data_IF_248483485808
#
_entry.id   IF_248483485808
#
_cell.length_a   1.000
_cell.length_b   1.000
_cell.length_c   1.000
_cell.angle_alpha   90.00
_cell.angle_beta   90.00
_cell.angle_gamma   90.00
#
_symmetry.space_group_name_H-M   'P 1'
#
loop_
_entity.id
_entity.type
_entity.pdbx_description
1 polymer ?
#
# COMPACT_ATOMS: atom_id res chain seq x y z
N UNK A 1 10.87 -3.03 18.32
CA UNK A 1 9.58 -2.86 19.25
C UNK A 1 9.22 -3.94 19.52
N UNK A 2 8.23 -4.40 20.55
CA UNK A 2 7.73 -5.61 20.62
C UNK A 2 6.58 -6.01 20.54
N UNK A 3 5.37 -6.76 20.80
CA UNK A 3 3.92 -6.48 20.79
C UNK A 3 3.49 -4.92 21.27
N UNK A 4 2.31 -4.18 20.87
CA UNK A 4 1.88 -2.81 21.07
C UNK A 4 0.44 -3.36 20.92
N UNK A 5 -0.63 -2.48 21.34
CA UNK A 5 -2.09 -2.15 21.02
C UNK A 5 -2.17 -1.59 19.71
N UNK A 6 -1.17 -0.25 19.71
CA UNK A 6 -1.61 0.81 18.80
C UNK A 6 0.06 1.38 18.51
N UNK A 7 0.10 2.08 17.62
CA UNK A 7 1.66 2.45 17.46
C UNK A 7 1.49 3.62 16.37
N UNK A 8 2.17 4.62 16.91
CA UNK A 8 2.16 6.03 15.92
C UNK A 8 4.10 6.15 15.73
N UNK A 9 4.31 6.06 14.98
CA UNK A 9 5.76 6.01 14.30
C UNK A 9 6.11 7.16 13.18
N UNK A 10 6.84 8.51 13.69
CA UNK A 10 7.71 9.30 12.36
C UNK A 10 9.51 8.61 12.47
N UNK A 11 9.36 8.78 11.23
CA UNK A 11 11.04 8.57 10.95
C UNK A 11 11.32 9.74 9.49
N UNK A 12 11.82 10.61 9.99
CA UNK A 12 12.86 11.47 9.57
C UNK A 12 14.28 11.19 9.30
N UNK A 13 14.97 10.93 8.35
CA UNK A 13 16.33 10.45 8.23
C UNK A 13 16.49 9.38 8.00
N UNK A 14 17.67 9.02 8.36
CA UNK A 14 18.04 7.83 7.87
C UNK A 14 17.95 6.85 9.44
N UNK A 15 17.08 5.99 9.27
CA UNK A 15 16.46 4.79 10.59
C UNK A 15 15.88 3.68 9.90
N UNK A 16 15.88 2.29 10.67
CA UNK A 16 15.80 1.23 10.81
C UNK A 16 14.99 0.66 11.76
N UNK A 17 13.60 0.53 11.79
CA UNK A 17 12.80 0.31 12.75
C UNK A 17 11.93 -1.11 12.16
N UNK A 18 12.12 -1.90 13.24
CA UNK A 18 11.18 -3.23 13.30
C UNK A 18 9.89 -3.29 14.43
N UNK A 19 8.88 -3.86 13.85
CA UNK A 19 8.04 -3.25 15.12
C UNK A 19 7.20 -5.01 14.79
N UNK A 20 7.33 -5.89 15.80
CA UNK A 20 6.95 -7.43 15.62
C UNK A 20 5.64 -7.32 15.21
N UNK A 21 4.41 -6.29 16.29
CA UNK A 21 3.20 -7.04 16.34
C UNK A 21 2.29 -5.76 16.74
N UNK A 22 1.44 -4.83 16.21
CA UNK A 22 0.46 -4.42 16.48
C UNK A 22 -0.92 -4.69 16.85
N UNK A 23 -1.70 -4.86 17.84
CA UNK A 23 -2.87 -5.37 17.90
C UNK A 23 -3.83 -4.99 16.95
N UNK A 24 -4.17 -3.46 17.41
CA UNK A 24 -5.41 -2.48 16.58
C UNK A 24 -4.55 -1.90 15.69
N UNK A 25 -4.27 -0.74 15.69
CA UNK A 25 -3.51 0.26 14.54
C UNK A 25 -2.48 0.74 14.33
N UNK A 26 -1.65 0.35 13.59
CA UNK A 26 -0.06 1.86 13.90
C UNK A 26 -0.19 2.71 12.42
N UNK A 27 -0.15 3.93 12.68
CA UNK A 27 0.26 4.79 11.78
C UNK A 27 1.46 5.06 11.41
N UNK A 28 2.27 4.87 10.43
CA UNK A 28 3.72 4.71 10.38
C UNK A 28 4.08 6.04 8.83
N UNK A 29 4.77 6.78 9.27
CA UNK A 29 5.28 7.69 8.25
C UNK A 29 6.81 7.37 7.79
N UNK A 30 6.92 7.15 6.97
CA UNK A 30 8.76 7.58 6.30
C UNK A 30 8.93 8.52 5.67
N UNK A 31 10.03 9.22 6.04
CA UNK A 31 10.42 10.29 4.94
C UNK A 31 11.74 9.79 4.74
N UNK A 32 12.07 10.64 3.22
CA UNK A 32 13.87 10.31 3.59
C UNK A 32 13.97 9.34 2.90
N UNK A 33 15.26 8.08 3.47
CA UNK A 33 15.49 7.02 2.74
C UNK A 33 15.45 6.02 3.96
N UNK A 34 14.38 6.43 5.03
CA UNK A 34 14.25 5.38 6.06
C UNK A 34 13.37 4.01 5.75
N UNK A 35 13.90 3.07 6.55
CA UNK A 35 13.37 1.12 6.18
C UNK A 35 12.64 1.02 7.37
N UNK A 36 11.15 0.28 7.27
CA UNK A 36 10.46 0.28 8.17
C UNK A 36 9.82 -0.81 8.32
N UNK A 37 9.60 -1.78 8.83
CA UNK A 37 9.35 -3.41 9.16
C UNK A 37 8.08 -3.47 9.89
N UNK A 38 7.27 -4.06 10.04
CA UNK A 38 5.99 -4.33 10.88
C UNK A 38 5.46 -5.79 10.18
N UNK A 39 5.64 -6.89 11.29
CA UNK A 39 5.40 -8.03 10.33
C UNK A 39 3.86 -8.80 11.19
N UNK A 40 2.70 -8.02 11.71
CA UNK A 40 1.71 -8.32 12.25
C UNK A 40 0.99 -6.92 12.75
N UNK A 41 -0.26 -6.20 11.96
CA UNK A 41 -0.87 -5.60 12.29
C UNK A 41 -1.93 -5.66 12.16
N UNK A 42 -3.06 -5.21 12.78
CA UNK A 42 -5.01 -5.11 12.28
C UNK A 42 -4.84 -4.13 11.70
N UNK A 43 -5.07 -2.66 11.67
CA UNK A 43 -5.09 -1.64 10.54
C UNK A 43 -4.00 -0.61 9.82
N UNK A 44 -3.22 -1.16 9.48
CA UNK A 44 -2.14 -0.22 8.92
C UNK A 44 -2.47 0.83 7.95
N UNK A 45 -1.87 2.17 8.39
CA UNK A 45 -1.97 3.62 7.43
C UNK A 45 -0.61 3.67 7.54
N UNK A 46 0.04 3.75 6.06
CA UNK A 46 1.79 4.16 5.43
C UNK A 46 1.54 4.85 5.01
N UNK A 47 2.42 6.19 5.63
CA UNK A 47 2.66 7.21 4.36
C UNK A 47 4.33 7.35 4.61
N UNK A 48 4.61 7.55 2.86
CA UNK A 48 6.43 7.21 2.45
C UNK A 48 5.92 8.57 1.36
N UNK A 49 6.98 9.81 2.39
CA UNK A 49 7.21 10.59 1.37
C UNK A 49 9.31 10.60 1.80
N UNK A 50 9.33 10.63 0.33
CA UNK A 50 10.80 10.12 0.06
C UNK A 50 11.11 8.88 -0.96
N UNK A 51 12.28 8.63 -0.61
CA UNK A 51 12.67 6.64 -1.15
C UNK A 51 13.02 5.95 -0.23
N UNK A 52 12.40 5.98 1.26
CA UNK A 52 12.26 4.89 1.80
C UNK A 52 10.84 3.98 1.67
N UNK A 53 11.09 2.80 2.35
CA UNK A 53 10.52 1.49 2.25
C UNK A 53 9.90 1.30 3.20
N UNK A 54 8.89 0.75 3.34
CA UNK A 54 7.74 0.30 4.44
C UNK A 54 7.61 -1.67 3.86
N UNK A 55 8.21 -1.83 4.67
CA UNK A 55 7.66 -3.71 4.76
C UNK A 55 6.64 -4.30 5.88
N UNK A 56 5.47 -4.65 5.33
CA UNK A 56 4.17 -5.00 5.88
C UNK A 56 4.31 -6.55 6.12
N UNK A 57 4.17 -7.33 7.02
CA UNK A 57 3.97 -9.14 6.99
C UNK A 57 2.19 -9.01 6.95
N UNK A 58 1.73 -9.25 7.51
CA UNK A 58 0.32 -9.60 7.69
C UNK A 58 -0.46 -8.07 7.82
N UNK A 59 -1.35 -7.51 7.56
CA UNK A 59 -2.60 -6.55 7.74
C UNK A 59 -4.06 -6.90 7.84
N UNK A 60 -4.37 -7.28 8.74
CA UNK A 60 -5.51 -8.33 9.31
C UNK A 60 -7.05 -7.44 8.83
N UNK A 61 -7.53 -6.04 9.19
CA UNK A 61 -8.63 -5.73 8.70
C UNK A 61 -8.30 -4.67 7.82
N UNK A 62 -7.65 -3.12 7.69
CA UNK A 62 -7.47 -2.65 6.69
C UNK A 62 -5.80 -2.19 6.32
N UNK A 63 -5.53 -1.18 4.99
CA UNK A 63 -4.72 -1.13 4.31
C UNK A 63 -4.54 0.51 4.19
N UNK A 64 -4.31 1.11 4.02
CA UNK A 64 -4.18 2.52 3.85
C UNK A 64 -3.03 2.70 3.37
N UNK A 65 -2.46 3.07 2.20
CA UNK A 65 -1.16 3.91 1.97
C UNK A 65 -0.87 5.05 1.06
N UNK A 66 -0.17 6.08 1.36
CA UNK A 66 -0.12 7.03 0.86
C UNK A 66 1.09 6.75 0.68
N UNK A 67 1.87 7.59 -0.84
CA UNK A 67 3.67 7.59 -1.01
C UNK A 67 3.41 8.64 -1.91
N UNK A 68 4.51 9.78 -1.65
CA UNK A 68 4.82 11.01 -2.19
C UNK A 68 6.67 10.72 -2.93
N UNK A 69 6.48 10.67 -3.72
CA UNK A 69 7.84 10.49 -4.19
C UNK A 69 8.35 8.82 -5.01
N UNK A 70 9.46 8.93 -4.76
CA UNK A 70 9.78 7.36 -5.80
C UNK A 70 10.12 6.39 -4.42
N UNK A 71 9.53 6.22 -3.34
CA UNK A 71 9.05 5.25 -2.46
C UNK A 71 8.73 3.95 -2.22
N UNK A 72 8.90 3.09 -1.69
CA UNK A 72 8.16 1.55 -2.09
C UNK A 72 7.69 1.38 -0.60
N UNK A 73 6.29 0.42 -0.76
CA UNK A 73 5.40 -0.31 -0.03
C UNK A 73 5.64 -1.86 -0.11
N UNK A 74 5.56 -2.42 0.55
CA UNK A 74 5.32 -4.28 0.36
C UNK A 74 4.83 -4.58 1.26
N UNK A 75 3.53 -5.75 1.43
CA UNK A 75 2.64 -6.48 2.36
C UNK A 75 3.13 -7.82 1.77
N UNK A 76 2.80 -8.45 2.41
CA UNK A 76 3.05 -10.03 2.53
C UNK A 76 1.27 -10.69 1.76
N UNK A 77 0.69 -9.82 2.82
CA UNK A 77 -1.34 -10.33 3.18
C UNK A 77 -1.50 -8.98 3.33
N UNK A 78 -2.37 -8.28 2.82
CA UNK A 78 -3.74 -7.60 3.30
C UNK A 78 -5.08 -7.85 3.13
N UNK A 79 -5.91 -7.91 3.92
CA UNK A 79 -7.34 -8.35 3.74
C UNK A 79 -7.99 -7.18 4.46
N UNK A 80 -9.59 -7.13 4.02
CA UNK A 80 -10.42 -5.98 4.61
C UNK A 80 -10.42 -4.80 3.68
N UNK A 81 -10.38 -3.72 3.48
CA UNK A 81 -10.56 -2.47 2.70
C UNK A 81 -9.20 -2.02 2.28
N UNK A 82 -8.99 -2.14 1.59
CA UNK A 82 -7.51 -1.75 1.45
C UNK A 82 -6.96 -0.21 -0.12
N UNK A 83 -6.94 0.41 0.15
CA UNK A 83 -6.18 1.73 -0.21
C UNK A 83 -4.59 2.54 -0.69
N UNK A 84 -4.83 2.35 -1.89
CA UNK A 84 -3.43 3.23 -2.79
C UNK A 84 -3.34 4.55 -3.01
N UNK A 85 -2.87 5.16 -2.62
CA UNK A 85 -2.44 6.92 -3.33
C UNK A 85 -1.47 7.25 -3.59
N UNK A 86 -0.84 7.05 -4.56
CA UNK A 86 0.37 7.04 -5.20
C UNK A 86 0.78 8.32 -5.82
N UNK A 87 1.54 9.39 -5.45
CA UNK A 87 1.41 10.48 -5.98
C UNK A 87 3.16 10.74 -6.53
N UNK A 88 3.28 10.25 -8.00
CA UNK A 88 5.21 10.39 -8.31
C UNK A 88 5.24 8.82 -9.11
N UNK A 89 6.98 8.50 -8.70
CA UNK A 89 7.14 7.42 -8.99
C UNK A 89 7.11 5.93 -8.27
N UNK A 90 6.07 6.06 -7.24
CA UNK A 90 6.57 5.28 -5.96
C UNK A 90 5.64 3.68 -6.61
N UNK A 91 6.04 2.53 -5.67
CA UNK A 91 5.31 1.40 -5.98
C UNK A 91 4.70 1.00 -5.01
N UNK A 92 3.80 -0.07 -4.60
CA UNK A 92 3.14 -0.40 -3.86
C UNK A 92 2.66 -2.03 -3.96
N UNK A 93 2.90 -2.98 -3.81
CA UNK A 93 2.98 -3.92 -3.84
C UNK A 93 2.13 -4.77 -2.83
N UNK A 94 1.01 -5.71 -3.12
CA UNK A 94 0.52 -7.18 -2.19
C UNK A 94 0.37 -7.90 -2.42
N UNK A 95 1.68 -9.18 -1.91
CA UNK A 95 1.62 -10.36 -2.43
C UNK A 95 0.52 -11.26 -2.29
N UNK A 96 -0.41 -10.77 -1.35
CA UNK A 96 -1.92 -12.34 -1.36
C UNK A 96 -2.50 -11.45 -0.87
N UNK A 97 -3.70 -11.74 -0.50
CA UNK A 97 -5.03 -11.01 0.79
C UNK A 97 -6.29 -11.21 -0.27
N UNK A 98 -7.15 -10.55 0.52
CA UNK A 98 -8.73 -10.55 0.27
C UNK A 98 -9.69 -8.83 0.38
N UNK A 99 -9.03 -8.23 -0.50
CA UNK A 99 -9.37 -6.78 -0.51
C UNK A 99 -11.09 -6.93 -0.82
N UNK A 100 -11.95 -6.13 0.65
CA UNK A 100 -13.18 -6.26 0.29
C UNK A 100 -13.82 -4.97 -0.78
N UNK A 101 -12.48 -3.71 -0.88
CA UNK A 101 -12.88 -2.68 -1.85
C UNK A 101 -11.19 -2.53 -2.11
N UNK A 102 -10.92 -2.83 -3.16
CA UNK A 102 -9.45 -2.45 -3.65
C UNK A 102 -9.59 -0.90 -4.58
N UNK A 103 -8.99 0.16 -3.41
CA UNK A 103 -9.18 1.61 -3.82
C UNK A 103 -7.89 1.95 -4.52
N UNK A 104 -7.63 2.56 -6.10
CA UNK A 104 -6.17 2.81 -6.38
C UNK A 104 -6.06 4.38 -6.88
N UNK A 105 -5.79 5.10 -6.35
CA UNK A 105 -5.17 6.46 -6.99
C UNK A 105 -3.91 6.85 -7.56
N UNK A 106 -3.42 6.68 -8.66
CA UNK A 106 -2.07 7.25 -9.08
C UNK A 106 -2.11 8.34 -9.79
N UNK A 107 -1.05 9.28 -9.28
CA UNK A 107 -1.11 10.45 -9.99
C UNK A 107 0.82 10.82 -10.59
N UNK A 108 1.27 10.42 -12.16
CA UNK A 108 2.02 10.37 -12.04
C UNK A 108 2.67 9.04 -12.56
N UNK A 109 3.34 8.13 -13.06
CA UNK A 109 4.17 6.97 -13.24
C UNK A 109 4.31 5.83 -12.23
N UNK A 110 3.65 6.36 -11.10
CA UNK A 110 3.62 5.08 -10.27
C UNK A 110 2.70 3.74 -10.69
N UNK A 111 3.37 2.50 -9.99
CA UNK A 111 2.78 1.49 -9.89
C UNK A 111 2.40 0.65 -8.76
N UNK A 112 0.76 0.10 -9.03
CA UNK A 112 0.50 -0.67 -7.67
C UNK A 112 0.33 -2.09 -8.07
N UNK A 113 0.90 -3.06 -7.65
CA UNK A 113 0.66 -4.48 -7.87
C UNK A 113 -0.46 -5.02 -6.65
N UNK A 114 -1.51 -5.77 -7.14
CA UNK A 114 -2.05 -6.30 -5.39
C UNK A 114 -2.54 -8.34 -6.40
N UNK A 115 -1.63 -8.97 -5.92
CA UNK A 115 -1.80 -10.52 -6.27
C UNK A 115 -2.56 -11.56 -5.64
N UNK A 116 -3.56 -10.76 -4.81
CA UNK A 116 -4.55 -11.50 -3.74
C UNK A 116 -6.03 -11.26 -4.67
N UNK A 117 -6.82 -11.79 -4.07
CA UNK A 117 -8.50 -11.18 -4.52
C UNK A 117 -9.09 -9.67 -4.43
N UNK A 118 -9.73 -9.17 -4.90
CA UNK A 118 -10.35 -8.22 -4.64
C UNK A 118 -12.07 -8.43 -4.64
N UNK A 119 -13.25 -8.30 -4.07
CA UNK A 119 -14.50 -8.55 -4.07
C UNK A 119 -15.22 -6.98 -5.12
N UNK A 120 -14.01 -6.02 -4.94
CA UNK A 120 -13.90 -4.76 -5.50
C UNK A 120 -13.32 -3.93 -6.06
N UNK A 121 -12.99 -3.37 -7.09
CA UNK A 121 -12.12 -2.75 -7.83
C UNK A 121 -12.33 -1.27 -8.00
N UNK A 122 -11.99 -0.28 -7.74
CA UNK A 122 -11.83 1.15 -7.78
C UNK A 122 -10.73 2.32 -8.43
N UNK A 123 -10.33 2.05 -9.50
CA UNK A 123 -9.41 2.80 -10.14
C UNK A 123 -9.38 3.91 -10.90
N UNK A 124 -8.20 5.21 -10.72
CA UNK A 124 -7.97 6.21 -11.09
C UNK A 124 -6.75 6.51 -11.61
N UNK A 125 -6.54 6.48 -12.97
CA UNK A 125 -5.03 7.22 -13.20
C UNK A 125 -5.12 8.38 -13.83
N UNK A 126 -4.04 9.10 -13.20
CA UNK A 126 -3.80 10.54 -14.07
C UNK A 126 -2.14 10.53 -14.43
N UNK A 127 -1.62 10.61 -15.66
CA UNK A 127 -0.58 10.43 -16.07
C UNK A 127 0.00 8.82 -17.11
N UNK A 128 1.13 8.58 -16.68
CA UNK A 128 1.18 6.93 -16.91
C UNK A 128 1.47 5.71 -16.26
N UNK A 129 0.97 6.28 -14.91
CA UNK A 129 0.90 5.26 -13.52
C UNK A 129 0.16 3.54 -14.70
N UNK A 130 0.26 2.54 -13.84
CA UNK A 130 -0.01 0.97 -14.05
C UNK A 130 -0.54 0.51 -13.02
N UNK A 131 -1.69 -0.42 -12.79
CA UNK A 131 -2.63 -0.94 -12.48
C UNK A 131 -2.64 -2.51 -12.20
N UNK A 132 -1.85 -3.57 -11.61
CA UNK A 132 -2.46 -4.95 -11.75
C UNK A 132 -2.94 -5.29 -10.80
N UNK A 133 -3.82 -6.05 -10.79
CA UNK A 133 -4.53 -6.83 -9.48
C UNK A 133 -4.68 -8.27 -10.34
N UNK A 134 -4.19 -9.52 -9.60
CA UNK A 134 -4.94 -10.69 -9.85
C UNK A 134 -6.07 -11.04 -10.10
N UNK A 135 -6.96 -10.64 -9.56
CA UNK A 135 -8.15 -11.37 -9.63
C UNK A 135 -9.50 -10.24 -8.64
N UNK A 136 -10.49 -10.14 -9.74
CA UNK A 136 -11.44 -9.11 -9.02
C UNK A 136 -12.65 -9.87 -9.26
N UNK A 137 -13.76 -10.07 -8.51
CA UNK A 137 -15.02 -11.27 -8.71
C UNK A 137 -15.80 -10.31 -8.84
N UNK A 138 -15.98 -9.13 -8.30
CA UNK A 138 -17.60 -7.95 -8.32
C UNK A 138 -17.29 -6.74 -9.26
N UNK A 139 -17.61 -5.47 -8.75
CA UNK A 139 -17.36 -4.32 -9.61
C UNK A 139 -16.17 -4.09 -9.76
N UNK A 140 -16.24 -3.56 -11.00
CA UNK A 140 -14.55 -2.99 -11.59
C UNK A 140 -15.08 -1.59 -12.11
N UNK A 141 -14.62 -0.14 -11.61
CA UNK A 141 -14.65 0.86 -12.13
C UNK A 141 -13.02 1.38 -12.41
N UNK A 142 -12.56 2.00 -13.28
CA UNK A 142 -11.43 2.65 -13.92
C UNK A 142 -11.90 3.70 -15.01
N UNK A 143 -10.99 5.02 -14.26
CA UNK A 143 -10.75 6.10 -14.63
C UNK A 143 -9.44 6.20 -15.25
N UNK A 144 -9.11 6.74 -16.41
CA UNK A 144 -7.47 6.96 -16.48
C UNK A 144 -7.75 8.26 -17.57
N UNK A 145 -6.81 9.29 -17.22
CA UNK A 145 -6.40 10.04 -17.84
C UNK A 145 -4.88 10.34 -18.32
N UNK A 146 -4.70 10.22 -19.16
CA UNK A 146 -3.55 9.96 -19.83
C UNK A 146 -3.04 8.39 -20.64
N UNK A 147 -1.48 8.00 -20.29
CA UNK A 147 -1.21 6.96 -20.84
C UNK A 147 -1.23 5.62 -19.95
N UNK A 148 -1.69 5.76 -18.74
CA UNK A 148 -1.52 4.97 -17.80
C UNK A 148 -2.66 3.25 -18.45
N UNK A 149 -2.19 2.30 -17.32
CA UNK A 149 -2.99 1.02 -17.84
C UNK A 149 -3.60 0.78 -16.29
N UNK A 150 -4.16 -0.42 -16.91
CA UNK A 150 -5.33 -1.35 -15.37
C UNK A 150 -5.08 -2.88 -16.20
N UNK A 151 -4.37 -3.15 -15.67
CA UNK A 151 -4.48 -4.85 -16.09
C UNK A 151 -5.14 -5.81 -15.18
N UNK A 152 -6.13 -6.84 -15.25
CA UNK A 152 -6.59 -7.23 -14.37
C UNK A 152 -6.19 -8.89 -15.12
N UNK A 153 -6.03 -10.30 -13.81
CA UNK A 153 -5.75 -11.78 -14.43
C UNK A 153 -4.06 -11.97 -14.30
N UNK A 154 -3.84 -12.83 -14.55
CA UNK A 154 -2.56 -13.52 -14.77
C UNK A 154 -1.93 -13.02 -16.57
#
# INVERSE_FOLDING_TARGET
VGRAESAKIGLDGCGDVDIEQVEDEAEISVSHDAVMRIYDVGDLVAVLAGEGSITAGIVRDALTVSIAGPGRFNAARADGPTSFVIQGPGEATVRDGDAEELSVVINGPGRVTHNGTAESLDVVIVGGGAVRVQDVEGAISRRIIGGGDVFIGR
#
